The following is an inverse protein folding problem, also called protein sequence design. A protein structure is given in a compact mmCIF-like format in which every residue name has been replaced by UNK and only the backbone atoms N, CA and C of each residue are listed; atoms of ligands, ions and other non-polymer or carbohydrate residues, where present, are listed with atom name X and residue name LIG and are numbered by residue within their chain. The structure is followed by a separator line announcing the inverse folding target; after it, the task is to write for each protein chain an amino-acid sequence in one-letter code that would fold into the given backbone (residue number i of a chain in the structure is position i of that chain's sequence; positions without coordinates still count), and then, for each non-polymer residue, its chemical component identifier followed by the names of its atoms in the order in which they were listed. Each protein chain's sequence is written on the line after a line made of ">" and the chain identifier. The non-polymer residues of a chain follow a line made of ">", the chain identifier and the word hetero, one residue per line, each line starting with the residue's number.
data_IF_161772939135
#
_entry.id   IF_161772939135
#
_cell.length_a   1.000
_cell.length_b   1.000
_cell.length_c   1.000
_cell.angle_alpha   90.00
_cell.angle_beta   90.00
_cell.angle_gamma   90.00
#
_symmetry.space_group_name_H-M   'P 1'
#
loop_
_entity.id
_entity.type
_entity.pdbx_description
1 polymer ?
#
# COMPACT_ATOMS: atom_id res chain seq x y z
N UNK A 1 -1.36 -6.57 -23.82
CA UNK A 1 0.27 -6.70 -23.41
C UNK A 1 0.87 -5.33 -22.82
N UNK A 2 1.60 -5.36 -21.56
CA UNK A 2 1.95 -4.28 -20.62
C UNK A 2 3.12 -3.83 -21.41
N UNK A 3 3.24 -2.44 -20.68
CA UNK A 3 4.22 -1.53 -20.98
C UNK A 3 5.93 -1.76 -20.49
N UNK A 4 6.02 -2.68 -19.43
CA UNK A 4 7.20 -3.13 -19.18
C UNK A 4 7.37 -4.56 -19.72
N UNK A 5 6.61 -5.72 -20.04
CA UNK A 5 7.04 -7.03 -20.60
C UNK A 5 5.49 -7.24 -21.34
N UNK A 6 5.70 -7.94 -22.42
CA UNK A 6 4.85 -8.78 -23.37
C UNK A 6 3.78 -9.94 -22.33
N UNK A 7 4.19 -9.95 -21.31
CA UNK A 7 3.75 -11.15 -20.10
C UNK A 7 2.70 -10.36 -18.94
N UNK A 8 3.00 -9.56 -18.90
CA UNK A 8 1.79 -8.66 -18.05
C UNK A 8 1.00 -7.86 -18.71
N UNK A 9 -0.37 -7.85 -17.77
CA UNK A 9 -1.53 -7.03 -18.56
C UNK A 9 -1.21 -6.01 -18.27
N UNK A 10 -1.58 -4.65 -19.03
CA UNK A 10 -1.59 -3.12 -18.83
C UNK A 10 -1.48 -2.58 -17.40
N UNK A 11 -2.75 -3.71 -16.64
CA UNK A 11 -3.45 -3.19 -15.25
C UNK A 11 -2.61 -3.22 -14.26
N UNK A 12 -1.55 -4.51 -14.15
CA UNK A 12 -0.69 -4.58 -13.66
C UNK A 12 0.64 -3.78 -13.63
N UNK A 13 1.05 -3.32 -14.92
CA UNK A 13 2.15 -2.33 -15.16
C UNK A 13 1.51 -0.64 -14.49
N UNK A 14 0.40 -0.41 -14.85
CA UNK A 14 -0.51 0.81 -13.89
C UNK A 14 -0.65 0.33 -12.69
N UNK A 15 -1.03 -0.79 -12.15
CA UNK A 15 -0.44 -1.16 -10.60
C UNK A 15 0.41 -0.82 -10.18
N UNK A 16 1.77 -0.90 -10.72
CA UNK A 16 3.18 -1.04 -10.01
C UNK A 16 3.48 0.47 -10.00
N UNK A 17 3.08 1.32 -11.18
CA UNK A 17 3.22 3.01 -11.17
C UNK A 17 2.95 3.56 -9.95
N UNK A 18 1.18 3.14 -10.17
CA UNK A 18 0.21 3.72 -8.89
C UNK A 18 0.84 3.47 -7.97
N UNK A 19 1.48 2.24 -6.78
CA UNK A 19 2.35 1.74 -5.63
C UNK A 19 3.48 3.18 -5.78
N UNK A 20 3.91 3.15 -7.11
CA UNK A 20 5.82 4.09 -6.78
C UNK A 20 5.51 5.61 -6.91
N UNK A 21 4.11 5.93 -7.17
CA UNK A 21 3.43 6.94 -6.76
C UNK A 21 2.88 7.47 -5.22
N UNK A 22 2.76 5.86 -4.90
CA UNK A 22 2.51 6.47 -3.29
C UNK A 22 3.75 6.10 -1.95
N UNK A 23 4.31 5.49 -2.76
CA UNK A 23 5.55 5.91 -2.39
C UNK A 23 6.34 6.98 -2.33
N UNK A 24 6.29 7.76 -3.36
CA UNK A 24 6.58 9.31 -3.65
C UNK A 24 5.68 9.87 -2.31
N UNK A 25 4.59 9.57 -2.27
CA UNK A 25 3.63 10.47 -1.70
C UNK A 25 4.05 10.53 -0.50
N UNK A 26 4.36 9.16 -0.04
CA UNK A 26 5.03 8.88 1.36
C UNK A 26 6.32 9.36 2.16
N UNK A 27 6.98 9.74 1.06
CA UNK A 27 8.38 10.51 1.20
C UNK A 27 8.03 11.56 1.02
N UNK A 28 7.11 12.35 0.41
CA UNK A 28 6.82 13.62 0.64
C UNK A 28 5.80 14.19 1.98
N UNK A 29 5.16 13.06 2.46
CA UNK A 29 4.90 13.36 3.47
C UNK A 29 5.39 13.09 4.92
N UNK A 30 6.96 12.63 4.40
CA UNK A 30 7.75 12.29 5.58
C UNK A 30 8.29 13.56 5.50
N UNK A 31 9.23 14.71 4.58
CA UNK A 31 9.56 15.39 4.54
C UNK A 31 9.08 16.95 4.59
N UNK A 32 7.26 16.46 4.44
CA UNK A 32 6.28 17.85 5.25
C UNK A 32 5.83 17.45 6.60
N UNK A 33 6.47 16.65 7.41
CA UNK A 33 5.90 16.31 8.74
C UNK A 33 6.10 17.25 9.57
N UNK A 34 6.27 18.36 9.71
CA UNK A 34 6.70 19.52 10.39
C UNK A 34 5.05 20.27 10.02
N UNK A 35 4.53 20.40 9.04
CA UNK A 35 3.40 20.72 8.72
C UNK A 35 1.90 19.61 9.05
N UNK A 36 1.75 19.74 10.27
CA UNK A 36 0.40 18.35 10.19
C UNK A 36 -0.52 18.27 9.37
N UNK A 37 -1.44 19.65 9.29
CA UNK A 37 -2.18 19.52 8.10
C UNK A 37 -1.81 19.03 6.67
N UNK A 38 -0.32 19.45 6.13
CA UNK A 38 -0.17 19.20 4.78
C UNK A 38 0.40 17.63 4.93
N UNK A 39 1.19 17.08 6.23
CA UNK A 39 1.38 15.81 6.23
C UNK A 39 0.19 14.89 6.07
N UNK A 40 -0.63 15.36 7.30
CA UNK A 40 -1.66 14.54 7.54
C UNK A 40 -2.81 14.68 6.03
N UNK A 41 -3.48 15.37 5.15
CA UNK A 41 -3.85 15.50 3.73
C UNK A 41 -2.92 14.43 2.87
N UNK A 42 -1.66 15.02 2.66
CA UNK A 42 -1.23 13.78 1.80
C UNK A 42 -1.17 11.93 2.14
N UNK A 43 -1.23 11.79 3.60
CA UNK A 43 -1.41 10.21 3.84
C UNK A 43 -2.48 9.93 3.85
N UNK A 44 -3.72 11.29 3.91
CA UNK A 44 -4.85 10.85 3.74
C UNK A 44 -5.40 9.96 2.60
N UNK A 45 -4.83 11.26 1.90
CA UNK A 45 -4.72 11.08 0.15
C UNK A 45 -4.18 9.72 -0.18
N UNK A 46 -2.96 9.43 0.18
CA UNK A 46 -2.49 8.48 0.29
C UNK A 46 -3.03 6.68 0.36
N UNK A 47 -3.67 6.94 1.20
CA UNK A 47 -4.59 6.01 1.78
C UNK A 47 -5.52 5.58 0.76
N UNK A 48 -6.24 6.28 1.11
CA UNK A 48 -7.00 6.89 -0.12
C UNK A 48 -6.99 6.29 -1.36
N UNK A 49 -6.02 6.41 -2.05
CA UNK A 49 -6.06 5.83 -3.32
C UNK A 49 -5.35 4.44 -3.27
N UNK A 50 -4.79 4.28 -1.89
CA UNK A 50 -4.42 2.53 -1.80
C UNK A 50 -6.04 2.27 -1.46
N UNK A 51 -6.51 2.19 -0.54
CA UNK A 51 -7.66 1.35 -0.95
C UNK A 51 -8.45 1.37 -1.99
N UNK A 52 -8.76 2.19 -3.21
CA UNK A 52 -9.10 2.38 -4.56
C UNK A 52 -8.37 0.87 -5.35
N UNK A 53 -6.79 1.65 -5.30
CA UNK A 53 -6.35 -0.46 -5.77
C UNK A 53 -5.89 -1.07 -5.20
N UNK A 54 -6.16 -1.53 -3.59
CA UNK A 54 -6.35 -2.53 -3.35
C UNK A 54 -8.50 -3.03 -3.89
N UNK A 55 -9.09 -2.35 -3.65
CA UNK A 55 -10.38 -2.58 -3.81
C UNK A 55 -10.41 -3.24 -5.32
N UNK A 56 -10.08 -2.48 -6.36
CA UNK A 56 -9.67 -2.89 -7.63
C UNK A 56 -9.33 -3.42 -8.77
N UNK A 57 -8.27 -3.91 -8.14
CA UNK A 57 -6.69 -4.46 -8.98
C UNK A 57 -6.19 -5.57 -7.77
N UNK A 58 -6.01 -5.29 -6.46
CA UNK A 58 -5.25 -6.16 -6.08
C UNK A 58 -5.86 -7.17 -5.37
N UNK A 59 -7.47 -7.23 -4.87
CA UNK A 59 -8.05 -7.98 -4.26
C UNK A 59 -8.83 -9.04 -5.32
N UNK A 60 -9.62 -8.20 -6.81
CA UNK A 60 -9.60 -9.00 -7.46
C UNK A 60 -8.79 -10.09 -7.81
N UNK A 61 -7.95 -9.84 -8.42
CA UNK A 61 -6.16 -10.59 -8.76
C UNK A 61 -6.42 -11.67 -8.10
N UNK A 62 -6.41 -11.51 -6.71
CA UNK A 62 -5.86 -12.50 -5.34
C UNK A 62 -7.26 -13.80 -5.60
N UNK A 63 -8.13 -12.81 -5.80
CA UNK A 63 -9.27 -13.87 -5.43
C UNK A 63 -9.94 -14.99 -6.63
N UNK A 64 -9.05 -14.18 -8.03
CA UNK A 64 -9.47 -15.46 -8.61
C UNK A 64 -8.00 -15.91 -9.07
N UNK A 65 -6.77 -16.17 -8.41
CA UNK A 65 -5.74 -16.61 -8.10
C UNK A 65 -5.79 -17.45 -6.98
N UNK A 66 -7.04 -17.87 -6.29
CA UNK A 66 -6.92 -18.31 -4.97
C UNK A 66 -6.45 -19.85 -5.19
N UNK A 67 -6.75 -20.34 -6.38
CA UNK A 67 -6.63 -21.49 -6.53
C UNK A 67 -4.94 -21.96 -6.87
N UNK A 68 -4.16 -20.99 -7.08
CA UNK A 68 -2.99 -20.94 -7.33
C UNK A 68 -2.25 -20.64 -5.78
N UNK A 69 -2.97 -20.39 -4.27
CA UNK A 69 -2.52 -20.36 -2.88
C UNK A 69 -2.49 -21.98 -2.19
N UNK A 70 -3.97 -22.99 -2.71
CA UNK A 70 -4.42 -23.70 -2.16
C UNK A 70 -4.32 -25.06 -2.78
N UNK A 71 -3.48 -26.17 -2.75
CA UNK A 71 -2.94 -26.48 -1.25
C UNK A 71 -1.66 -25.43 -1.56
N UNK A 72 -1.20 -25.03 -0.21
CA UNK A 72 0.25 -24.50 0.33
C UNK A 72 1.23 -25.68 0.33
N UNK A 73 2.13 -25.37 -0.85
CA UNK A 73 3.19 -26.11 -0.64
C UNK A 73 4.54 -25.70 -0.71
N UNK A 74 4.51 -24.52 -0.11
CA UNK A 74 5.83 -23.63 0.25
C UNK A 74 6.67 -23.03 -0.97
N UNK A 75 6.12 -23.23 -2.53
CA UNK A 75 6.37 -22.91 -3.42
C UNK A 75 6.74 -21.28 -3.34
N UNK A 76 8.06 -20.49 -3.92
CA UNK A 76 8.60 -19.41 -3.57
C UNK A 76 7.20 -18.49 -3.79
N UNK A 77 6.38 -18.44 -5.28
CA UNK A 77 5.35 -17.51 -5.17
C UNK A 77 4.29 -17.44 -4.10
N UNK A 78 4.10 -18.35 -3.67
CA UNK A 78 2.69 -18.59 -2.42
C UNK A 78 3.58 -17.68 -1.61
N UNK A 79 4.84 -18.29 -1.06
CA UNK A 79 5.41 -17.40 -0.20
C UNK A 79 5.17 -16.07 -0.12
N UNK A 80 5.84 -15.54 -1.35
CA UNK A 80 5.94 -13.91 -1.27
C UNK A 80 3.99 -13.21 -1.74
N UNK A 81 3.38 -14.02 -1.97
CA UNK A 81 2.41 -13.15 -2.37
C UNK A 81 1.30 -13.58 -0.44
N UNK A 82 1.50 -14.53 0.09
CA UNK A 82 0.82 -13.99 1.96
C UNK A 82 1.87 -13.56 2.39
N UNK A 83 3.02 -13.23 2.23
CA UNK A 83 3.83 -12.47 3.11
C UNK A 83 4.05 -10.83 2.58
N UNK A 84 3.20 -10.41 1.13
CA UNK A 84 2.86 -9.46 0.62
C UNK A 84 2.00 -8.89 1.33
N UNK A 85 0.51 -9.42 0.50
CA UNK A 85 -1.08 -9.46 1.30
C UNK A 85 -0.93 -9.35 2.64
N UNK A 86 -0.31 -10.15 3.64
CA UNK A 86 -0.35 -10.06 4.81
C UNK A 86 0.25 -8.82 5.30
N UNK A 87 1.57 -8.03 4.99
CA UNK A 87 2.68 -6.78 5.65
C UNK A 87 1.41 -5.63 5.28
N UNK A 88 1.14 -6.13 3.42
CA UNK A 88 0.06 -4.83 3.12
C UNK A 88 -1.34 -4.63 3.74
N UNK A 89 -1.67 -5.82 3.97
CA UNK A 89 -3.33 -5.25 4.91
C UNK A 89 -2.58 -4.56 6.20
N UNK A 90 -2.12 -5.07 7.56
CA UNK A 90 -1.71 -4.49 8.23
C UNK A 90 -1.13 -2.99 7.99
N UNK A 91 -0.52 -2.95 6.72
CA UNK A 91 -0.11 -1.51 6.23
C UNK A 91 -1.11 -0.69 5.98
N UNK A 92 -2.23 -0.90 5.43
CA UNK A 92 -3.18 -0.64 5.28
C UNK A 92 -4.29 0.05 6.62
N UNK A 93 -4.43 -0.85 7.22
CA UNK A 93 -5.06 -0.76 8.44
C UNK A 93 -4.42 0.29 9.50
N UNK A 94 -3.31 0.17 9.56
CA UNK A 94 -2.66 1.04 10.29
C UNK A 94 -2.74 2.76 9.50
N UNK A 95 -2.64 2.48 8.56
CA UNK A 95 -2.83 4.17 7.58
C UNK A 95 -4.30 4.56 7.49
N UNK A 96 -5.04 3.80 7.50
CA UNK A 96 -6.39 4.02 7.74
C UNK A 96 -6.75 4.29 9.04
N UNK A 97 -6.60 4.06 10.08
CA UNK A 97 -6.88 4.36 11.30
C UNK A 97 -6.14 5.63 11.65
N UNK A 98 -4.63 6.25 11.11
CA UNK A 98 -3.66 6.90 11.37
C UNK A 98 -4.52 8.40 10.47
N UNK A 99 -5.34 8.15 9.41
CA UNK A 99 -5.73 9.17 8.58
C UNK A 99 -7.38 9.14 8.78
N UNK A 100 -7.40 8.14 9.82
CA UNK A 100 -9.42 8.16 9.96
C UNK A 100 -9.33 9.05 11.56
N UNK A 101 -7.96 9.12 11.80
CA UNK A 101 -7.72 10.00 13.53
C UNK A 101 -7.94 11.49 12.89
N UNK A 102 -6.51 11.82 11.95
CA UNK A 102 -6.53 13.11 11.37
C UNK A 102 -7.57 13.55 10.81
N UNK A 103 -9.01 12.88 10.07
CA UNK A 103 -9.84 13.41 9.25
C UNK A 103 -11.16 13.87 10.29
N UNK A 104 -11.05 13.13 11.69
CA UNK A 104 -12.03 13.40 12.61
C UNK A 104 -11.46 14.89 12.94
N UNK A 105 -10.11 14.94 13.72
CA UNK A 105 -9.68 16.14 14.29
C UNK A 105 -9.92 17.11 13.58
N UNK A 106 -9.39 17.30 12.35
CA UNK A 106 -9.88 17.99 10.74
C UNK A 106 -11.02 18.94 10.96
N UNK A 107 -12.30 17.75 11.04
CA UNK A 107 -13.51 17.72 10.96
C UNK A 107 -14.23 18.75 12.31
N UNK A 108 -13.68 18.17 13.60
CA UNK A 108 -14.10 18.50 14.76
C UNK A 108 -13.15 19.60 14.84
N UNK A 109 -12.83 20.41 14.18
CA UNK A 109 -11.42 21.48 14.53
C UNK A 109 -11.09 21.57 15.89
N UNK A 110 -10.40 20.14 16.18
CA UNK A 110 -9.50 19.64 17.33
C UNK A 110 -7.93 20.02 17.08
N UNK A 111 -6.79 19.89 18.38
CA UNK A 111 -5.91 19.85 17.64
C UNK A 111 -5.31 18.90 16.86
N UNK A 112 -4.77 19.30 15.71
CA UNK A 112 -4.22 17.83 14.79
C UNK A 112 -3.41 17.26 15.11
N UNK A 113 -3.49 15.88 15.34
CA UNK A 113 -2.57 15.12 15.65
C UNK A 113 -2.23 13.42 14.69
N UNK A 114 -1.41 13.13 14.41
CA UNK A 114 -1.22 12.07 12.73
C UNK A 114 -0.69 10.62 13.62
N UNK A 115 -0.94 11.17 15.13
CA UNK A 115 -0.49 9.66 15.77
C UNK A 115 0.78 9.86 16.93
N UNK A 116 0.90 8.71 17.23
CA UNK A 116 2.35 8.88 18.00
C UNK A 116 3.97 8.12 17.38
N UNK A 117 4.53 9.17 17.55
CA UNK A 117 5.70 8.54 16.65
C UNK A 117 5.97 7.28 16.20
N UNK A 118 5.87 6.55 16.88
CA UNK A 118 6.40 4.92 17.06
C UNK A 118 5.14 4.38 16.36
N UNK A 119 4.14 4.43 16.02
CA UNK A 119 3.12 3.85 15.24
C UNK A 119 3.22 5.09 13.76
N UNK A 120 3.69 5.68 13.69
CA UNK A 120 3.87 6.52 12.12
C UNK A 120 4.94 5.98 11.76
N UNK A 121 5.85 5.72 12.61
CA UNK A 121 7.65 4.84 11.96
C UNK A 121 7.05 3.66 11.56
N UNK A 122 6.23 2.90 12.33
CA UNK A 122 6.07 0.99 12.51
C UNK A 122 5.12 1.11 10.93
N UNK A 123 4.11 2.43 10.51
CA UNK A 123 3.02 2.23 9.25
C UNK A 123 4.00 2.51 8.37
N UNK A 124 4.77 3.62 8.42
CA UNK A 124 5.40 3.51 7.43
C UNK A 124 6.70 2.37 6.60
N UNK A 125 7.34 2.00 7.61
CA UNK A 125 7.95 0.81 7.53
C UNK A 125 7.35 -0.24 6.92
N UNK A 126 6.15 -1.07 7.17
CA UNK A 126 5.23 -1.87 6.63
C UNK A 126 4.84 -1.51 5.71
N UNK A 127 4.83 0.11 5.18
CA UNK A 127 4.37 0.12 3.64
C UNK A 127 5.53 0.21 2.81
N UNK A 128 6.83 0.33 3.19
CA UNK A 128 8.00 0.49 1.96
C UNK A 128 8.13 -1.57 1.36
N UNK A 129 7.81 -2.09 3.26
CA UNK A 129 7.77 -3.43 2.95
C UNK A 129 6.76 -4.01 2.23
N UNK A 130 5.67 -3.93 2.61
CA UNK A 130 4.34 -4.17 1.52
C UNK A 130 4.95 -3.49 -0.06
N UNK A 131 5.24 -2.50 -0.55
CA UNK A 131 5.61 -1.89 -1.73
C UNK A 131 7.12 -2.82 -1.80
N UNK A 132 8.27 -3.36 -1.37
CA UNK A 132 9.00 -3.80 -1.88
C UNK A 132 8.47 -5.53 -2.18
N UNK A 133 7.79 -6.05 -1.47
CA UNK A 133 7.25 -7.14 -1.86
C UNK A 133 6.34 -7.44 -2.86
N UNK A 134 5.23 -6.21 -3.06
CA UNK A 134 5.14 -6.22 -4.38
C UNK A 134 5.85 -6.13 -5.67
N UNK A 135 6.85 -5.25 -5.51
CA UNK A 135 7.98 -5.05 -6.52
C UNK A 135 8.46 -6.39 -7.00
N UNK A 136 8.71 -7.51 -5.45
CA UNK A 136 9.14 -8.73 -5.82
C UNK A 136 8.17 -9.48 -6.59
N UNK A 137 6.71 -9.57 -6.03
CA UNK A 137 6.18 -10.14 -6.84
C UNK A 137 5.76 -10.13 -8.51
N UNK A 138 5.82 -8.57 -8.97
CA UNK A 138 5.87 -8.55 -9.96
C UNK A 138 6.81 -9.29 -11.14
N UNK A 139 7.99 -8.71 -10.24
CA UNK A 139 8.83 -9.12 -11.13
C UNK A 139 8.80 -10.87 -11.53
N UNK A 140 8.70 -11.39 -10.10
CA UNK A 140 8.62 -12.94 -10.40
C UNK A 140 7.78 -13.50 -11.52
N UNK A 141 6.40 -12.72 -11.23
CA UNK A 141 5.28 -13.20 -12.14
C UNK A 141 4.97 -12.82 -13.68
N UNK A 142 5.92 -11.70 -13.91
CA UNK A 142 5.63 -10.80 -15.00
C UNK A 142 6.92 -10.73 -15.55
N UNK A 143 8.47 -10.81 -14.98
CA UNK A 143 9.33 -10.63 -15.85
C UNK A 143 10.18 -11.94 -16.15
#
# INVERSE_FOLDING_TARGET
>A
MGIFSPQADLIYDINLLVQSVLVALLVLGWINSKSYKTHGTIMATATLIQIITIVTIMVPSLVLNLGALVPFEGKPGQIITIVHSTVGTIAVILGCMLSLKFLKALRNTEPLSCGVKETMYATLSLWLLSFLGGFVFYIYYYL
#
